data_IF_397933053883
#
_entry.id   IF_397933053883
#
_cell.length_a   1.000
_cell.length_b   1.000
_cell.length_c   1.000
_cell.angle_alpha   90.00
_cell.angle_beta   90.00
_cell.angle_gamma   90.00
#
_symmetry.space_group_name_H-M   'P 1'
#
loop_
_entity.id
_entity.type
_entity.pdbx_description
1 polymer ?
#
# COMPACT_ATOMS: atom_id res chain seq x y z
N UNK A 1 -31.87 0.97 6.48
CA UNK A 1 -31.10 1.47 5.84
C UNK A 1 -30.26 2.42 6.53
N UNK A 2 -29.02 2.85 6.12
CA UNK A 2 -27.92 3.37 6.74
C UNK A 2 -28.12 4.83 6.81
N UNK A 3 -27.93 5.16 8.85
CA UNK A 3 -28.40 6.68 8.60
C UNK A 3 -27.33 7.63 7.88
N UNK A 4 -28.39 8.57 7.61
CA UNK A 4 -27.10 9.86 6.38
C UNK A 4 -25.89 10.36 7.46
N UNK A 5 -25.00 10.64 6.84
CA UNK A 5 -23.64 11.38 7.60
C UNK A 5 -24.14 12.65 7.95
N UNK A 6 -23.52 13.01 9.21
CA UNK A 6 -23.88 14.83 9.44
C UNK A 6 -23.99 15.33 8.97
N UNK A 7 -22.45 15.32 8.15
CA UNK A 7 -21.78 16.32 7.77
C UNK A 7 -21.42 15.76 5.98
N UNK A 8 -21.48 16.68 5.25
CA UNK A 8 -21.06 16.70 3.69
C UNK A 8 -19.45 16.71 3.53
N UNK A 9 -19.47 15.73 2.04
CA UNK A 9 -17.90 15.16 1.61
C UNK A 9 -17.66 16.76 1.58
N UNK A 10 -17.46 18.01 1.48
CA UNK A 10 -16.68 18.94 1.69
C UNK A 10 -16.45 19.54 3.31
N UNK A 11 -17.51 19.45 4.15
CA UNK A 11 -16.93 19.79 5.44
C UNK A 11 -16.17 18.59 5.91
N UNK A 12 -16.07 17.22 5.99
CA UNK A 12 -15.32 16.22 6.23
C UNK A 12 -13.93 16.68 5.73
N UNK A 13 -13.23 16.93 4.18
CA UNK A 13 -12.63 17.44 3.38
C UNK A 13 -11.71 19.01 4.05
N UNK A 14 -12.53 19.50 4.65
CA UNK A 14 -12.54 20.80 5.61
C UNK A 14 -11.81 20.64 7.19
N UNK A 15 -12.16 19.47 7.85
CA UNK A 15 -11.70 18.80 8.82
C UNK A 15 -10.61 18.03 8.74
N UNK A 16 -10.33 17.72 7.48
CA UNK A 16 -9.41 16.53 7.01
C UNK A 16 -8.12 17.70 7.29
N UNK A 17 -8.24 19.01 6.71
CA UNK A 17 -7.39 20.12 6.13
C UNK A 17 -6.61 20.69 7.38
N UNK A 18 -7.78 20.77 7.95
CA UNK A 18 -7.07 21.41 9.47
C UNK A 18 -7.15 20.64 10.47
N UNK A 19 -7.09 19.32 10.47
CA UNK A 19 -6.39 18.59 11.23
C UNK A 19 -5.16 18.03 11.34
N UNK A 20 -4.77 18.38 9.80
CA UNK A 20 -3.21 18.16 8.78
C UNK A 20 -2.65 19.33 9.41
N UNK A 21 -3.00 20.43 9.59
CA UNK A 21 -2.54 21.99 10.22
C UNK A 21 -2.26 21.56 11.27
N UNK A 22 -2.74 20.43 12.06
CA UNK A 22 -2.34 20.46 13.71
C UNK A 22 -3.20 21.10 14.70
N UNK A 23 -4.86 21.37 14.08
CA UNK A 23 -5.87 21.88 15.22
C UNK A 23 -6.35 20.67 16.08
N UNK A 24 -6.97 20.67 16.71
CA UNK A 24 -7.39 19.59 17.71
C UNK A 24 -8.56 19.07 17.01
N UNK A 25 -8.93 17.83 17.35
CA UNK A 25 -9.83 16.89 17.05
C UNK A 25 -11.73 17.79 17.95
N UNK A 26 -10.95 17.76 19.27
CA UNK A 26 -11.92 18.64 20.24
C UNK A 26 -12.77 19.54 19.72
N UNK A 27 -11.78 20.60 19.22
CA UNK A 27 -12.16 22.01 18.67
C UNK A 27 -13.05 22.26 17.10
N UNK A 28 -12.40 21.00 16.28
CA UNK A 28 -13.54 20.82 14.98
C UNK A 28 -14.80 20.26 15.46
N UNK A 29 -14.67 19.50 16.66
CA UNK A 29 -15.75 18.28 16.61
C UNK A 29 -16.93 19.45 17.61
N UNK A 30 -16.65 20.43 18.23
CA UNK A 30 -17.18 21.80 18.98
C UNK A 30 -17.81 22.68 17.62
N UNK A 31 -17.11 23.03 16.16
CA UNK A 31 -17.53 23.71 15.49
C UNK A 31 -18.23 23.10 14.04
N UNK A 32 -18.40 21.94 14.28
CA UNK A 32 -19.14 20.98 13.38
C UNK A 32 -20.28 20.26 13.78
N UNK A 33 -20.28 20.37 15.24
CA UNK A 33 -21.26 19.73 15.94
C UNK A 33 -20.98 18.26 16.20
N UNK A 34 -20.24 17.60 15.74
CA UNK A 34 -20.53 16.36 15.73
C UNK A 34 -19.44 16.01 16.84
N UNK A 35 -19.32 14.52 17.28
CA UNK A 35 -18.66 13.79 18.62
C UNK A 35 -17.41 13.64 18.00
N UNK A 36 -16.23 13.92 19.01
CA UNK A 36 -14.91 14.02 18.59
C UNK A 36 -14.40 12.53 18.15
N UNK A 37 -15.00 11.55 18.57
CA UNK A 37 -14.59 10.43 18.45
C UNK A 37 -14.81 10.16 16.47
N UNK A 38 -16.03 10.47 16.36
CA UNK A 38 -15.84 10.47 14.53
C UNK A 38 -15.22 11.24 14.00
N UNK A 39 -14.35 11.98 14.32
CA UNK A 39 -13.13 12.57 13.37
C UNK A 39 -11.88 12.19 13.64
N UNK A 40 -11.75 11.91 15.08
CA UNK A 40 -10.19 10.47 15.19
C UNK A 40 -10.29 9.17 14.70
N UNK A 41 -11.70 8.69 14.74
CA UNK A 41 -11.77 7.60 13.78
C UNK A 41 -11.50 7.22 12.58
N UNK A 42 -11.77 8.55 11.74
CA UNK A 42 -12.08 9.10 10.76
C UNK A 42 -10.93 9.97 9.76
N UNK A 43 -9.97 10.70 10.21
CA UNK A 43 -9.37 11.68 10.50
C UNK A 43 -8.03 11.50 10.61
N UNK A 44 -8.05 11.28 11.96
CA UNK A 44 -6.72 11.12 12.42
C UNK A 44 -5.37 10.27 11.93
N UNK A 45 -5.42 9.51 11.59
CA UNK A 45 -4.38 8.58 10.63
C UNK A 45 -4.27 9.19 9.14
N UNK A 46 -5.19 9.71 8.94
CA UNK A 46 -4.93 10.23 7.76
C UNK A 46 -4.21 11.68 8.04
N UNK A 47 -4.57 12.69 8.54
CA UNK A 47 -3.66 13.15 9.11
C UNK A 47 -2.43 13.31 9.59
N UNK A 48 -2.16 12.20 10.03
CA UNK A 48 -0.90 11.66 10.74
C UNK A 48 -0.21 11.62 9.59
N UNK A 49 -0.43 11.09 8.27
CA UNK A 49 0.31 10.52 7.09
C UNK A 49 0.67 11.91 6.14
N UNK A 50 -0.64 12.53 6.25
CA UNK A 50 -0.43 13.99 5.45
C UNK A 50 0.71 14.92 6.18
N UNK A 51 0.53 14.83 7.33
CA UNK A 51 1.86 15.44 7.98
C UNK A 51 3.22 14.67 7.66
N UNK A 52 3.12 13.81 8.53
CA UNK A 52 4.63 13.13 7.75
C UNK A 52 5.22 13.54 6.87
N UNK A 53 4.44 12.90 5.34
CA UNK A 53 5.05 13.54 4.03
C UNK A 53 5.11 14.75 3.76
N UNK A 54 4.16 15.77 4.26
CA UNK A 54 4.32 17.15 4.57
C UNK A 54 6.30 17.40 5.01
N UNK A 55 6.65 16.98 5.86
CA UNK A 55 7.56 17.55 6.63
C UNK A 55 8.68 17.02 5.64
N UNK A 56 8.21 15.63 5.21
CA UNK A 56 9.76 15.40 4.23
C UNK A 56 9.58 16.17 2.79
N UNK A 57 8.48 16.38 2.36
CA UNK A 57 8.40 17.25 1.36
C UNK A 57 9.82 18.53 1.79
N UNK A 58 9.17 19.31 2.77
CA UNK A 58 9.46 20.25 3.66
C UNK A 58 11.00 20.38 3.36
N UNK A 59 11.66 19.24 4.24
CA UNK A 59 13.24 18.48 4.40
C UNK A 59 13.93 18.57 2.96
N UNK A 60 12.96 17.78 2.40
CA UNK A 60 13.47 17.56 0.57
C UNK A 60 13.71 19.00 -0.16
N UNK A 61 12.92 19.87 -0.07
CA UNK A 61 12.90 21.61 -0.32
C UNK A 61 14.25 22.25 -0.19
N UNK A 62 14.44 22.22 1.42
CA UNK A 62 15.58 22.50 2.45
C UNK A 62 17.02 21.93 1.43
N UNK A 63 16.76 20.73 1.83
CA UNK A 63 18.08 20.30 0.97
C UNK A 63 18.33 20.78 -0.47
N UNK A 64 17.25 20.75 -1.14
CA UNK A 64 17.51 21.13 -2.68
C UNK A 64 17.47 22.83 -2.60
N UNK A 65 17.48 23.68 -1.93
CA UNK A 65 17.40 24.97 -1.64
C UNK A 65 19.39 24.67 -1.12
N UNK A 66 19.73 24.67 -0.96
CA UNK A 66 21.17 23.67 -0.25
C UNK A 66 22.30 23.62 -1.79
N UNK A 67 21.71 23.10 -2.65
CA UNK A 67 22.11 23.06 -3.91
C UNK A 67 22.02 24.28 -4.40
N UNK A 68 23.36 24.41 -5.07
CA UNK A 68 23.84 25.35 -5.98
C UNK A 68 22.85 25.16 -7.27
N UNK A 69 22.44 26.39 -7.83
CA UNK A 69 21.21 26.93 -8.57
C UNK A 69 21.14 25.63 -10.05
N UNK A 70 22.37 25.83 -10.59
CA UNK A 70 22.71 24.58 -11.58
C UNK A 70 22.48 23.36 -11.01
N UNK A 71 22.69 22.36 -9.93
CA UNK A 71 22.76 20.97 -9.46
C UNK A 71 20.94 21.13 -9.09
N UNK A 72 20.43 22.21 -8.87
CA UNK A 72 19.31 22.04 -8.23
C UNK A 72 18.25 21.41 -9.51
N UNK A 73 18.32 22.05 -10.17
CA UNK A 73 17.70 21.44 -12.13
C UNK A 73 18.03 19.73 -12.05
N UNK A 74 19.21 19.42 -11.89
CA UNK A 74 19.94 18.15 -11.82
C UNK A 74 19.53 16.94 -10.82
N UNK A 75 19.13 17.59 -9.54
CA UNK A 75 18.61 16.65 -8.31
C UNK A 75 16.68 16.93 -9.00
N UNK A 76 16.24 17.79 -9.48
CA UNK A 76 14.52 17.53 -9.75
C UNK A 76 14.58 16.27 -11.19
N UNK A 77 15.22 16.50 -11.89
CA UNK A 77 15.36 15.99 -13.26
C UNK A 77 15.47 14.34 -12.63
N UNK A 78 16.56 13.90 -11.95
CA UNK A 78 16.82 12.89 -11.77
C UNK A 78 15.88 12.13 -10.91
N UNK A 79 15.23 13.18 -10.14
CA UNK A 79 13.88 12.78 -9.31
C UNK A 79 12.57 11.98 -9.91
N UNK A 80 12.66 12.65 -10.81
CA UNK A 80 11.13 13.28 -11.67
C UNK A 80 11.73 11.33 -12.76
N UNK A 81 13.08 11.50 -13.86
CA UNK A 81 13.19 9.88 -13.88
C UNK A 81 13.18 9.29 -13.00
N UNK A 82 13.26 9.15 -12.22
CA UNK A 82 13.10 7.64 -11.40
C UNK A 82 11.92 7.32 -11.04
N UNK A 83 11.02 8.63 -10.76
CA UNK A 83 9.73 8.12 -11.10
C UNK A 83 8.98 7.61 -11.94
N UNK A 84 9.76 8.12 -13.40
CA UNK A 84 9.69 7.71 -14.81
C UNK A 84 9.63 6.31 -14.78
N UNK A 85 11.34 6.01 -14.32
CA UNK A 85 11.04 4.58 -14.23
C UNK A 85 10.48 3.79 -13.62
N UNK A 86 10.58 3.75 -12.17
CA UNK A 86 9.18 3.05 -11.24
C UNK A 86 7.74 3.09 -11.81
N UNK A 87 7.38 3.67 -12.53
CA UNK A 87 6.12 3.58 -13.23
C UNK A 87 6.30 2.75 -14.48
N UNK A 88 7.76 2.99 -15.09
CA UNK A 88 7.89 1.92 -16.75
C UNK A 88 8.22 0.59 -16.02
N UNK A 89 8.62 0.36 -14.88
CA UNK A 89 9.22 -1.32 -14.22
C UNK A 89 8.13 -1.47 -13.78
N UNK A 90 6.85 -1.01 -13.20
CA UNK A 90 5.68 -1.48 -12.68
C UNK A 90 5.11 -1.87 -14.28
N UNK A 91 4.65 -1.36 -14.95
CA UNK A 91 4.19 -1.55 -16.31
C UNK A 91 4.57 -2.82 -16.56
N UNK A 92 5.91 -2.75 -17.28
CA UNK A 92 6.67 -3.65 -17.86
C UNK A 92 6.44 -5.26 -16.57
N UNK A 93 6.40 -4.97 -15.17
CA UNK A 93 6.15 -6.11 -14.58
C UNK A 93 5.05 -6.82 -14.76
N UNK A 94 3.87 -5.74 -14.87
CA UNK A 94 2.79 -5.91 -15.18
C UNK A 94 2.22 -6.91 -16.76
N UNK A 95 3.32 -6.05 -17.72
CA UNK A 95 3.38 -7.31 -19.11
C UNK A 95 3.92 -8.52 -18.76
N UNK A 96 4.94 -7.91 -18.45
CA UNK A 96 5.71 -9.26 -17.81
C UNK A 96 4.84 -10.74 -17.12
N UNK A 97 4.28 -9.98 -15.96
CA UNK A 97 3.27 -11.42 -15.26
C UNK A 97 2.51 -11.84 -16.31
N UNK A 98 1.73 -10.87 -17.14
CA UNK A 98 0.47 -11.34 -18.14
C UNK A 98 1.40 -12.43 -18.99
N UNK A 99 2.42 -12.03 -20.04
CA UNK A 99 3.22 -12.87 -20.72
C UNK A 99 3.66 -14.26 -20.25
N UNK A 100 4.03 -14.40 -18.83
CA UNK A 100 4.71 -15.51 -18.48
C UNK A 100 3.23 -16.37 -18.04
N UNK A 101 2.24 -15.73 -17.53
CA UNK A 101 0.95 -16.57 -17.37
C UNK A 101 0.40 -17.18 -18.46
N UNK A 102 0.21 -16.61 -19.74
CA UNK A 102 0.13 -17.01 -21.15
C UNK A 102 0.92 -17.69 -21.75
N UNK A 103 2.55 -17.82 -21.51
CA UNK A 103 3.47 -18.80 -21.55
C UNK A 103 3.29 -19.92 -20.59
N UNK A 104 3.37 -19.94 -19.32
CA UNK A 104 2.86 -20.93 -18.56
C UNK A 104 1.78 -21.77 -18.97
N UNK A 105 0.66 -21.15 -19.14
CA UNK A 105 -0.13 -21.86 -20.04
C UNK A 105 -0.42 -23.04 -21.34
N UNK A 106 0.44 -22.43 -22.17
CA UNK A 106 0.57 -22.96 -23.37
C UNK A 106 1.51 -24.04 -22.97
N UNK A 107 2.56 -23.96 -22.28
CA UNK A 107 3.44 -24.78 -21.34
C UNK A 107 2.77 -26.20 -21.03
N UNK A 108 1.71 -26.21 -20.05
CA UNK A 108 0.91 -26.86 -19.82
C UNK A 108 -0.02 -27.58 -21.07
N UNK A 109 -0.37 -26.54 -21.65
CA UNK A 109 -0.83 -27.38 -22.85
C UNK A 109 -0.07 -28.66 -23.44
N UNK A 110 1.05 -28.31 -23.60
CA UNK A 110 2.10 -28.95 -24.70
C UNK A 110 2.20 -29.79 -23.71
N UNK A 111 2.30 -29.66 -22.51
CA UNK A 111 2.83 -31.32 -21.50
C UNK A 111 1.70 -32.21 -21.84
N UNK A 112 0.57 -31.67 -21.60
CA UNK A 112 -0.98 -32.58 -21.98
C UNK A 112 -0.73 -33.72 -23.54
N UNK A 113 0.18 -33.47 -24.22
CA UNK A 113 0.58 -33.96 -25.48
C UNK A 113 1.96 -35.25 -25.55
N UNK A 114 2.16 -35.23 -24.15
CA UNK A 114 3.50 -35.97 -23.69
C UNK A 114 3.44 -37.66 -23.30
N UNK A 115 3.52 -38.54 -24.01
CA UNK A 115 3.20 -39.70 -23.62
C UNK A 115 3.58 -40.11 -22.40
N UNK A 116 3.12 -40.00 -21.44
CA UNK A 116 3.51 -40.79 -20.01
C UNK A 116 3.59 -42.34 -20.09
N UNK A 117 3.92 -43.12 -21.35
CA UNK A 117 4.30 -44.32 -21.22
C UNK A 117 5.64 -44.66 -21.82
N UNK A 118 5.82 -43.62 -22.71
CA UNK A 118 7.18 -43.06 -23.43
C UNK A 118 7.20 -41.94 -23.77
N UNK A 119 8.00 -41.49 -22.79
CA UNK A 119 8.35 -39.84 -23.10
C UNK A 119 9.88 -39.74 -23.64
N UNK A 120 10.71 -41.05 -23.65
CA UNK A 120 11.39 -40.80 -24.96
C UNK A 120 10.75 -40.58 -26.59
N UNK A 121 9.92 -41.07 -26.69
CA UNK A 121 8.93 -40.69 -28.02
C UNK A 121 8.61 -39.23 -28.04
N UNK A 122 8.34 -38.69 -26.70
CA UNK A 122 7.42 -37.66 -26.70
C UNK A 122 8.87 -35.86 -26.72
N UNK A 123 9.96 -36.46 -26.72
CA UNK A 123 11.24 -35.52 -26.68
C UNK A 123 10.88 -34.06 -27.44
N UNK A 124 10.04 -33.63 -28.29
CA UNK A 124 10.00 -32.87 -29.27
C UNK A 124 9.12 -31.79 -28.27
N UNK A 125 7.64 -32.45 -27.70
CA UNK A 125 6.70 -31.96 -26.84
C UNK A 125 7.59 -31.23 -25.74
N UNK A 126 8.50 -32.26 -24.76
CA UNK A 126 9.55 -31.97 -23.55
C UNK A 126 10.16 -30.59 -24.15
N UNK A 127 10.80 -30.53 -25.06
CA UNK A 127 11.70 -29.55 -25.48
C UNK A 127 10.83 -28.15 -25.62
N UNK A 128 9.80 -28.21 -26.20
CA UNK A 128 8.48 -26.88 -26.39
C UNK A 128 8.33 -26.65 -24.92
N UNK A 129 8.18 -27.42 -23.98
CA UNK A 129 7.67 -27.35 -22.90
C UNK A 129 8.54 -26.47 -21.85
N UNK A 130 10.10 -27.03 -22.04
CA UNK A 130 11.21 -26.18 -21.38
C UNK A 130 11.30 -25.12 -21.79
N UNK A 131 11.20 -24.86 -23.31
CA UNK A 131 11.13 -23.64 -23.99
C UNK A 131 10.17 -22.53 -23.55
N UNK A 132 9.22 -22.91 -23.25
CA UNK A 132 8.12 -22.02 -22.98
C UNK A 132 8.07 -21.81 -21.06
N UNK A 133 8.76 -22.40 -20.50
CA UNK A 133 8.41 -22.68 -19.32
C UNK A 133 9.64 -21.61 -18.79
N UNK A 134 10.85 -21.62 -19.73
CA UNK A 134 12.01 -20.91 -19.50
C UNK A 134 11.68 -19.64 -19.70
N UNK A 135 11.16 -19.12 -20.92
CA UNK A 135 10.72 -18.23 -21.30
C UNK A 135 9.87 -17.22 -20.61
N UNK A 136 8.82 -18.35 -20.34
CA UNK A 136 7.67 -17.49 -18.99
C UNK A 136 8.65 -17.27 -17.65
N UNK A 137 9.48 -18.02 -16.85
CA UNK A 137 9.95 -17.50 -15.92
C UNK A 137 11.19 -16.13 -16.31
N UNK A 138 11.50 -15.76 -17.21
CA UNK A 138 12.21 -14.56 -17.79
C UNK A 138 10.84 -13.27 -17.50
N UNK A 139 10.30 -13.72 -18.81
CA UNK A 139 9.29 -12.68 -18.72
C UNK A 139 8.81 -12.63 -17.65
N UNK A 140 8.46 -13.24 -16.01
CA UNK A 140 8.23 -13.13 -14.69
C UNK A 140 9.18 -12.44 -14.04
N UNK A 141 10.63 -12.19 -14.07
CA UNK A 141 11.53 -11.68 -13.42
C UNK A 141 11.91 -10.43 -13.00
N UNK A 142 10.97 -9.24 -13.90
CA UNK A 142 10.77 -8.05 -13.56
C UNK A 142 9.81 -7.90 -12.37
N UNK A 143 8.20 -8.83 -12.42
CA UNK A 143 7.07 -8.43 -11.15
C UNK A 143 7.82 -9.31 -10.00
N UNK A 144 8.63 -10.69 -9.80
CA UNK A 144 8.92 -11.28 -9.20
C UNK A 144 10.28 -10.31 -8.30
N UNK A 145 10.68 -9.78 -8.75
CA UNK A 145 12.07 -8.63 -8.10
C UNK A 145 11.04 -7.67 -7.68
N UNK A 146 10.11 -6.79 -8.04
CA UNK A 146 9.34 -6.24 -7.65
C UNK A 146 8.35 -6.46 -6.15
N UNK A 147 8.01 -7.96 -6.55
CA UNK A 147 7.65 -8.41 -5.14
C UNK A 147 8.38 -8.75 -3.84
N UNK A 148 9.57 -9.04 -4.57
CA UNK A 148 10.82 -9.26 -3.44
C UNK A 148 11.03 -8.01 -2.66
N UNK A 149 11.28 -6.89 -3.22
CA UNK A 149 11.62 -5.86 -2.82
C UNK A 149 10.56 -4.86 -2.81
N UNK A 150 9.48 -5.13 -2.06
CA UNK A 150 8.14 -4.90 -1.48
C UNK A 150 7.88 -5.87 -0.74
N UNK A 151 8.93 -7.00 -0.09
CA UNK A 151 8.12 -8.19 0.35
C UNK A 151 7.99 -7.97 2.01
N UNK A 152 9.08 -7.23 2.50
CA UNK A 152 9.21 -6.73 4.01
C UNK A 152 8.10 -6.03 4.38
N UNK A 153 7.77 -5.08 3.40
CA UNK A 153 6.77 -4.00 3.82
C UNK A 153 5.49 -5.16 3.74
N UNK A 154 4.84 -5.63 2.97
CA UNK A 154 4.68 -6.43 2.56
C UNK A 154 3.66 -7.46 3.94
N UNK A 155 5.22 -7.92 4.26
CA UNK A 155 4.88 -8.50 5.85
C UNK A 155 4.77 -7.80 6.85
N UNK A 156 4.84 -7.09 7.08
CA UNK A 156 4.83 -5.98 7.95
C UNK A 156 2.98 -5.33 7.97
N UNK A 157 2.73 -5.14 7.27
CA UNK A 157 1.10 -4.71 7.27
C UNK A 157 0.27 -6.29 7.49
N UNK A 158 0.76 -7.24 7.14
CA UNK A 158 0.10 -8.70 7.20
C UNK A 158 0.06 -8.81 8.54
N UNK A 159 1.92 -8.56 9.43
CA UNK A 159 1.96 -9.34 10.87
C UNK A 159 1.50 -8.06 11.89
N UNK A 160 1.02 -6.81 11.70
CA UNK A 160 0.87 -6.05 12.32
C UNK A 160 -0.87 -6.20 12.52
N UNK A 161 -1.09 -6.86 13.98
CA UNK A 161 -2.48 -6.74 14.73
C UNK A 161 -2.86 -5.57 14.51
N UNK A 162 -4.64 -5.72 13.93
CA UNK A 162 -5.09 -3.94 14.16
C UNK A 162 -4.86 -3.75 15.32
N UNK A 163 -4.32 -3.07 15.42
CA UNK A 163 -4.14 -1.77 16.95
C UNK A 163 -5.61 -1.45 17.49
N UNK A 164 -5.75 -2.29 18.50
CA UNK A 164 -7.33 -2.65 19.45
C UNK A 164 -6.84 -1.23 19.89
N UNK A 165 -7.92 -0.61 20.12
CA UNK A 165 -8.12 0.62 20.73
C UNK A 165 -7.76 0.16 22.23
N UNK A 166 -6.69 0.97 22.92
CA UNK A 166 -5.83 0.30 24.09
C UNK A 166 -6.82 1.36 25.03
N UNK A 167 -8.04 1.01 25.96
CA UNK A 167 -8.81 1.66 26.61
C UNK A 167 -7.51 1.85 27.83
N UNK A 168 -7.85 3.58 28.45
CA UNK A 168 -7.03 3.92 29.05
C UNK A 168 -7.80 3.88 30.28
N UNK A 169 -7.53 2.98 30.97
CA UNK A 169 -8.41 2.78 32.34
C UNK A 169 -8.10 3.77 33.32
N UNK A 170 -7.81 4.72 33.35
CA UNK A 170 -7.49 5.79 34.23
C UNK A 170 -8.69 6.63 33.75
N UNK A 171 -9.30 6.69 32.71
CA UNK A 171 -10.09 7.73 31.45
C UNK A 171 -11.10 6.85 31.46
N UNK A 172 -11.59 5.57 32.62
CA UNK A 172 -13.04 4.86 32.62
C UNK A 172 -13.56 5.66 33.67
N UNK A 173 -14.92 5.97 33.85
CA UNK A 173 -15.38 5.64 35.15
C UNK A 173 -15.29 4.84 36.17
N UNK A 174 -15.44 4.81 37.39
CA UNK A 174 -15.51 3.41 38.56
C UNK A 174 -16.58 2.93 38.03
N UNK A 175 -17.46 2.92 37.89
CA UNK A 175 -19.01 2.39 37.44
C UNK A 175 -18.51 1.69 35.95
N UNK A 176 -18.14 2.19 34.88
CA UNK A 176 -17.70 1.74 33.28
C UNK A 176 -16.69 0.36 34.10
N UNK A 177 -15.55 0.45 34.91
CA UNK A 177 -14.72 -0.59 35.04
C UNK A 177 -15.07 -1.54 36.09
N UNK A 178 -16.07 -1.00 36.70
CA UNK A 178 -16.94 -2.43 37.17
C UNK A 178 -17.91 -3.46 36.50
N UNK A 179 -18.44 -2.92 35.29
CA UNK A 179 -19.43 -3.72 34.59
C UNK A 179 -18.35 -4.18 33.23
N UNK A 180 -17.00 -4.04 33.00
CA UNK A 180 -15.96 -4.85 32.17
C UNK A 180 -15.71 -5.49 33.02
N UNK A 181 -15.48 -5.91 34.43
CA UNK A 181 -14.85 -6.57 34.75
C UNK A 181 -15.80 -7.67 35.52
N UNK A 182 -17.28 -7.55 35.45
CA UNK A 182 -17.85 -8.29 35.79
C UNK A 182 -18.70 -9.09 34.06
N UNK A 183 -18.68 -8.37 33.17
CA UNK A 183 -18.52 -9.05 31.91
C UNK A 183 -17.62 -10.12 31.68
N UNK A 184 -16.14 -9.77 32.12
CA UNK A 184 -15.25 -11.02 31.82
C UNK A 184 -15.25 -12.67 32.91
N UNK A 185 -15.88 -12.23 33.85
CA UNK A 185 -16.05 -13.14 34.58
C UNK A 185 -17.36 -14.30 34.33
#
# INVERSE_FOLDING_TARGET
MARPSKLSPQQWADIERRMAEGEKASDLAREFGINPSQITRRVSQISQKVRNVAQQVAAAQTALAELPVRQQYSAMSLAEKLRNMSASVASAAELGAKTGHRLHALANSEVAKVDDADPLGSIEALKGVGVLTKLANESLAPALNLIAANKESVQRLNDEPPELPSVDPTKLSDQALAELIAARA
#
